data_IF_717662868240
#
_entry.id   IF_717662868240
#
_cell.length_a   1.000
_cell.length_b   1.000
_cell.length_c   1.000
_cell.angle_alpha   90.00
_cell.angle_beta   90.00
_cell.angle_gamma   90.00
#
_symmetry.space_group_name_H-M   'P 1'
#
loop_
_entity.id
_entity.type
_entity.pdbx_description
1 polymer ?
#
# COMPACT_ATOMS: atom_id res chain seq x y z
N UNK A 1 -37.09 -35.00 -32.49
CA UNK A 1 -35.94 -34.44 -32.39
C UNK A 1 -34.82 -34.84 -31.26
N UNK A 2 -33.70 -35.13 -31.78
CA UNK A 2 -33.27 -35.53 -31.00
C UNK A 2 -32.30 -33.79 -30.33
N UNK A 3 -31.59 -33.96 -29.14
CA UNK A 3 -30.82 -32.45 -28.98
C UNK A 3 -29.43 -32.60 -29.53
N UNK A 4 -28.88 -33.88 -30.08
CA UNK A 4 -27.49 -34.30 -30.69
C UNK A 4 -27.77 -33.34 -31.61
N UNK A 5 -28.80 -34.13 -32.70
CA UNK A 5 -28.67 -33.75 -34.03
C UNK A 5 -29.18 -32.19 -34.31
N UNK A 6 -29.79 -31.42 -32.83
CA UNK A 6 -29.84 -30.03 -33.54
C UNK A 6 -28.09 -29.40 -33.32
N UNK A 7 -27.28 -29.83 -32.03
CA UNK A 7 -26.04 -29.28 -31.76
C UNK A 7 -25.38 -29.86 -33.31
N UNK A 8 -25.32 -30.70 -34.16
CA UNK A 8 -25.02 -31.05 -35.44
C UNK A 8 -25.76 -30.21 -36.15
N UNK A 9 -26.50 -30.31 -36.34
CA UNK A 9 -27.28 -29.13 -37.67
C UNK A 9 -26.49 -28.08 -37.46
N UNK A 10 -26.07 -27.35 -35.95
CA UNK A 10 -25.90 -25.83 -35.61
C UNK A 10 -24.26 -25.66 -36.04
N UNK A 11 -23.58 -26.73 -35.69
CA UNK A 11 -22.37 -26.55 -35.93
C UNK A 11 -22.06 -26.49 -37.34
N UNK A 12 -22.01 -27.20 -38.17
CA UNK A 12 -22.54 -27.70 -39.92
C UNK A 12 -22.66 -25.74 -40.00
N UNK A 13 -23.53 -25.05 -39.64
CA UNK A 13 -24.09 -24.07 -39.81
C UNK A 13 -22.72 -23.07 -39.65
N UNK A 14 -22.41 -22.83 -38.45
CA UNK A 14 -20.88 -22.33 -38.53
C UNK A 14 -19.91 -22.70 -39.29
N UNK A 15 -20.01 -23.75 -39.48
CA UNK A 15 -18.57 -23.85 -40.68
C UNK A 15 -18.87 -23.67 -41.68
N UNK A 16 -20.02 -22.93 -42.63
CA UNK A 16 -20.50 -22.07 -43.70
C UNK A 16 -19.92 -20.78 -43.53
N UNK A 17 -20.56 -20.49 -41.88
CA UNK A 17 -20.17 -18.71 -41.47
C UNK A 17 -19.17 -18.41 -40.95
N UNK A 18 -17.50 -19.09 -41.22
CA UNK A 18 -16.41 -18.66 -40.69
C UNK A 18 -16.39 -17.74 -40.29
N UNK A 19 -16.10 -16.57 -40.95
CA UNK A 19 -15.42 -15.22 -40.41
C UNK A 19 -16.95 -14.59 -39.73
N UNK A 20 -18.21 -14.36 -39.93
CA UNK A 20 -18.83 -13.80 -39.60
C UNK A 20 -19.35 -14.53 -37.56
N UNK A 21 -19.02 -15.59 -37.54
CA UNK A 21 -19.13 -16.31 -36.02
C UNK A 21 -17.98 -16.11 -35.37
N UNK A 22 -16.61 -16.14 -36.33
CA UNK A 22 -15.36 -15.41 -35.38
C UNK A 22 -15.31 -14.15 -35.13
N UNK A 23 -16.02 -13.32 -35.77
CA UNK A 23 -15.74 -11.64 -35.37
C UNK A 23 -16.95 -11.36 -34.48
N UNK A 24 -17.75 -12.19 -34.28
CA UNK A 24 -19.00 -12.32 -33.59
C UNK A 24 -18.43 -12.43 -32.07
N UNK A 25 -17.76 -13.52 -31.88
CA UNK A 25 -16.65 -14.08 -30.71
C UNK A 25 -15.88 -13.33 -30.39
N UNK A 26 -15.13 -12.88 -31.52
CA UNK A 26 -13.66 -11.81 -30.96
C UNK A 26 -14.87 -10.10 -30.49
N UNK A 27 -15.46 -10.20 -30.93
CA UNK A 27 -16.42 -8.57 -30.54
C UNK A 27 -16.80 -8.80 -28.98
N UNK A 28 -17.68 -10.36 -28.53
CA UNK A 28 -18.04 -10.30 -27.11
C UNK A 28 -16.77 -10.50 -26.34
N UNK A 29 -15.60 -10.93 -26.74
CA UNK A 29 -14.38 -11.57 -25.78
C UNK A 29 -13.84 -9.90 -25.80
N UNK A 30 -13.30 -9.16 -26.14
CA UNK A 30 -12.32 -7.64 -26.36
C UNK A 30 -13.77 -7.22 -25.75
N UNK A 31 -14.93 -6.73 -25.37
CA UNK A 31 -15.87 -6.01 -24.98
C UNK A 31 -15.76 -6.51 -23.53
N UNK A 32 -15.66 -8.04 -23.13
CA UNK A 32 -15.97 -8.20 -21.60
C UNK A 32 -14.41 -7.97 -21.23
N UNK A 33 -13.37 -8.18 -22.04
CA UNK A 33 -11.71 -8.23 -21.10
C UNK A 33 -11.33 -7.15 -21.30
N UNK A 34 -12.04 -5.99 -21.98
CA UNK A 34 -11.95 -4.28 -21.68
C UNK A 34 -12.61 -3.76 -20.46
N UNK A 35 -13.61 -4.71 -20.22
CA UNK A 35 -14.46 -3.92 -19.13
C UNK A 35 -13.82 -4.21 -17.57
N UNK A 36 -13.20 -5.76 -17.75
CA UNK A 36 -12.65 -6.40 -16.64
C UNK A 36 -11.51 -5.79 -16.46
N UNK A 37 -10.77 -5.46 -17.34
CA UNK A 37 -9.42 -4.64 -17.25
C UNK A 37 -9.52 -3.42 -16.42
N UNK A 38 -11.01 -2.88 -17.03
CA UNK A 38 -10.53 -1.37 -16.44
C UNK A 38 -11.19 -1.24 -14.94
N UNK A 39 -12.04 -2.53 -14.74
CA UNK A 39 -12.46 -2.51 -13.37
C UNK A 39 -11.67 -3.12 -12.13
N UNK A 40 -10.70 -4.08 -12.86
CA UNK A 40 -9.23 -4.16 -11.86
C UNK A 40 -8.57 -3.41 -11.80
N UNK A 41 -8.02 -2.62 -12.82
CA UNK A 41 -7.27 -1.35 -12.39
C UNK A 41 -7.52 -0.54 -11.82
N UNK A 42 -8.92 -0.17 -12.31
CA UNK A 42 -9.69 1.01 -11.08
C UNK A 42 -9.74 0.29 -9.33
N UNK A 43 -9.89 -0.51 -9.44
CA UNK A 43 -10.23 -1.57 -7.81
C UNK A 43 -8.65 -1.42 -7.32
N UNK A 44 -7.27 -1.58 -8.15
CA UNK A 44 -5.86 -1.65 -7.99
C UNK A 44 -5.68 -0.56 -7.77
N UNK A 45 -6.00 0.69 -8.36
CA UNK A 45 -5.85 2.26 -7.94
C UNK A 45 -6.07 2.67 -6.87
N UNK A 46 -7.43 2.17 -6.63
CA UNK A 46 -8.05 2.76 -5.26
C UNK A 46 -7.20 1.92 -4.18
N UNK A 47 -6.98 0.94 -3.99
CA UNK A 47 -6.56 0.32 -2.92
C UNK A 47 -5.24 0.62 -2.69
N UNK A 48 -4.39 0.67 -3.84
CA UNK A 48 -2.91 1.56 -3.54
C UNK A 48 -3.22 3.20 -2.79
N UNK A 49 -4.19 3.56 -3.42
CA UNK A 49 -4.47 5.49 -2.86
C UNK A 49 -4.70 5.21 -1.71
N UNK A 50 -5.36 4.25 -1.04
CA UNK A 50 -5.80 3.94 0.04
C UNK A 50 -4.80 3.71 0.98
N UNK A 51 -3.98 2.83 0.40
CA UNK A 51 -2.53 2.40 0.86
C UNK A 51 -1.71 3.37 1.38
N UNK A 52 -1.45 4.51 0.25
CA UNK A 52 -0.79 5.65 0.33
C UNK A 52 -0.98 6.62 1.26
N UNK A 53 -2.65 6.93 1.59
CA UNK A 53 -3.49 7.94 2.50
C UNK A 53 -3.12 7.71 3.51
N UNK A 54 -3.29 5.76 3.94
CA UNK A 54 -3.13 5.27 5.42
C UNK A 54 -1.91 5.57 5.42
N UNK A 55 -0.74 5.25 4.86
CA UNK A 55 0.89 5.80 5.27
C UNK A 55 1.03 6.96 5.18
N UNK A 56 0.14 7.86 5.11
CA UNK A 56 0.37 9.53 5.56
C UNK A 56 -0.28 9.39 6.92
N UNK A 57 -0.78 8.74 7.37
CA UNK A 57 -1.23 8.46 8.97
C UNK A 57 -1.62 9.53 9.32
N UNK A 58 -2.95 9.84 8.34
CA UNK A 58 -4.35 10.64 9.23
C UNK A 58 -4.38 10.70 10.48
N UNK A 59 -3.89 9.61 11.61
CA UNK A 59 -3.96 9.23 12.82
C UNK A 59 -2.77 9.73 13.81
N UNK A 60 -1.35 9.62 12.91
CA UNK A 60 -0.32 9.95 13.47
C UNK A 60 0.09 10.94 13.19
N UNK A 61 0.78 11.39 14.74
CA UNK A 61 1.45 13.09 14.29
C UNK A 61 2.97 12.51 14.61
N UNK A 62 3.82 13.50 13.55
CA UNK A 62 5.44 12.89 14.13
C UNK A 62 6.01 13.96 14.67
N UNK A 63 6.30 14.26 16.03
CA UNK A 63 6.85 15.33 16.80
C UNK A 63 8.50 15.28 16.18
N UNK A 64 8.89 16.19 15.68
CA UNK A 64 10.35 16.21 15.60
C UNK A 64 11.22 17.50 15.51
N UNK A 65 12.41 17.36 16.30
CA UNK A 65 12.66 18.58 16.32
C UNK A 65 14.17 19.04 15.05
N UNK A 66 13.14 19.44 14.18
CA UNK A 66 13.91 19.67 13.18
C UNK A 66 14.11 21.60 13.09
N UNK A 67 15.54 21.49 13.44
CA UNK A 67 16.04 23.08 13.09
C UNK A 67 15.96 23.65 11.56
N UNK A 68 15.28 23.85 11.28
CA UNK A 68 14.85 24.70 10.00
C UNK A 68 15.48 25.46 9.66
N UNK A 69 16.74 25.75 10.34
CA UNK A 69 17.85 26.88 10.18
C UNK A 69 17.10 28.41 10.37
N UNK A 70 16.15 28.50 10.88
CA UNK A 70 15.05 29.54 11.09
C UNK A 70 14.78 30.29 12.43
N UNK A 71 16.16 29.80 13.18
CA UNK A 71 16.68 30.37 14.80
C UNK A 71 17.57 30.01 15.12
N UNK A 72 18.11 30.85 15.65
CA UNK A 72 19.70 30.78 16.65
C UNK A 72 19.27 30.19 17.76
N UNK A 73 18.06 29.35 17.98
CA UNK A 73 17.98 28.76 19.73
C UNK A 73 18.42 27.35 19.93
N UNK A 74 19.07 27.23 20.79
CA UNK A 74 19.43 26.36 21.35
C UNK A 74 18.61 24.72 20.66
N UNK A 75 19.01 23.50 19.91
CA UNK A 75 18.69 22.54 19.82
C UNK A 75 17.43 22.11 20.78
N UNK A 76 15.89 22.16 20.73
CA UNK A 76 14.94 21.77 21.42
C UNK A 76 15.12 19.95 21.32
N UNK A 77 15.56 19.90 22.85
CA UNK A 77 15.56 18.20 22.95
C UNK A 77 14.51 17.32 23.68
N UNK A 78 14.08 16.52 22.61
CA UNK A 78 12.86 15.44 23.16
C UNK A 78 13.28 14.85 24.16
N UNK A 79 12.72 14.86 25.02
CA UNK A 79 12.84 14.24 26.13
C UNK A 79 11.96 13.23 26.71
N UNK A 80 12.46 12.31 27.68
CA UNK A 80 10.88 11.26 28.28
C UNK A 80 9.93 11.94 29.01
N UNK A 81 10.55 13.44 29.51
CA UNK A 81 9.36 13.73 30.02
C UNK A 81 8.16 14.89 29.22
N UNK A 82 8.59 15.45 27.97
CA UNK A 82 7.78 15.65 26.70
C UNK A 82 6.95 14.17 26.52
N UNK A 83 7.17 12.98 26.17
CA UNK A 83 6.66 12.01 25.62
C UNK A 83 5.29 11.97 26.63
N UNK A 84 5.70 11.88 28.24
CA UNK A 84 4.84 11.57 29.54
C UNK A 84 3.58 12.97 29.08
N UNK A 85 4.15 13.98 28.77
CA UNK A 85 3.00 15.31 28.31
C UNK A 85 2.60 15.09 27.46
N UNK A 86 2.73 14.54 26.43
CA UNK A 86 2.06 14.02 25.27
C UNK A 86 1.28 12.92 25.29
N UNK A 87 1.38 12.08 25.89
CA UNK A 87 1.02 10.92 26.38
C UNK A 87 -0.47 10.78 27.38
N UNK A 88 -0.46 12.36 28.12
CA UNK A 88 -1.66 12.73 28.81
C UNK A 88 -2.32 13.68 28.07
N UNK A 89 -2.56 14.02 26.96
CA UNK A 89 -3.66 14.64 26.14
C UNK A 89 -4.88 14.20 25.64
N UNK A 90 -5.69 14.78 26.30
CA UNK A 90 -7.02 13.83 25.74
C UNK A 90 -7.01 13.51 24.12
N UNK A 91 -7.48 12.41 24.14
CA UNK A 91 -7.71 11.86 22.12
C UNK A 91 -6.20 11.40 22.01
N UNK A 92 -5.18 11.60 22.36
CA UNK A 92 -4.19 10.85 22.46
C UNK A 92 -4.26 9.17 22.18
N UNK A 93 -3.93 8.04 21.68
CA UNK A 93 -4.39 6.54 22.18
C UNK A 93 -3.03 6.22 22.55
N UNK A 94 -1.52 6.60 21.68
CA UNK A 94 -0.34 5.83 21.93
C UNK A 94 0.36 6.86 21.38
N UNK A 95 1.36 7.10 22.81
CA UNK A 95 2.24 8.01 21.85
C UNK A 95 3.75 6.86 22.27
N UNK A 96 4.54 6.98 21.64
CA UNK A 96 5.98 5.91 21.45
C UNK A 96 7.51 7.07 20.85
N UNK A 97 8.65 6.77 22.09
CA UNK A 97 9.63 7.60 21.23
C UNK A 97 10.15 6.86 20.38
N UNK A 98 10.71 7.49 19.00
CA UNK A 98 11.56 6.62 17.68
C UNK A 98 12.84 7.42 17.80
N UNK A 99 14.22 6.92 17.91
CA UNK A 99 15.48 7.53 18.00
C UNK A 99 16.04 6.64 16.26
N UNK A 100 16.24 7.33 15.55
CA UNK A 100 17.14 6.82 14.18
C UNK A 100 18.16 7.62 14.13
N UNK A 101 19.33 6.87 13.76
CA UNK A 101 20.69 7.26 13.71
C UNK A 101 21.47 6.37 12.88
N UNK A 102 22.27 7.07 12.16
CA UNK A 102 22.80 6.28 10.98
C UNK A 102 24.54 6.09 12.02
N UNK A 103 24.80 4.90 11.52
CA UNK A 103 25.72 4.14 12.15
C UNK A 103 26.49 3.11 10.87
N UNK A 104 27.79 2.98 10.98
CA UNK A 104 28.62 2.14 10.63
C UNK A 104 28.51 0.59 10.98
N UNK A 105 27.98 -0.10 10.71
CA UNK A 105 27.94 -1.82 10.64
C UNK A 105 29.13 -2.29 10.16
N UNK A 106 29.84 -3.41 11.10
CA UNK A 106 31.08 -4.27 9.96
C UNK A 106 30.45 -5.21 10.24
N UNK A 107 30.54 -6.65 9.16
CA UNK A 107 30.06 -7.97 9.46
C UNK A 107 31.12 -8.49 8.22
N UNK A 108 31.64 -9.64 9.03
CA UNK A 108 32.72 -10.37 8.06
C UNK A 108 33.20 -9.38 7.15
N UNK A 109 34.02 -8.67 7.79
CA UNK A 109 35.30 -7.62 7.32
C UNK A 109 34.83 -6.69 6.04
N UNK A 110 33.28 -6.47 6.14
CA UNK A 110 32.29 -5.66 4.89
C UNK A 110 31.76 -4.79 6.02
N UNK A 111 32.55 -3.20 5.92
CA UNK A 111 31.46 -2.31 6.56
C UNK A 111 30.46 -1.29 5.35
N UNK A 112 29.25 -1.68 6.20
CA UNK A 112 28.62 -0.45 5.21
C UNK A 112 27.55 0.34 6.29
N UNK A 113 27.68 1.45 5.75
CA UNK A 113 26.82 2.39 6.59
C UNK A 113 25.19 1.96 6.56
N UNK A 114 24.42 2.22 7.82
CA UNK A 114 22.82 2.03 7.58
C UNK A 114 22.40 2.70 8.89
N UNK A 115 20.81 3.00 8.67
CA UNK A 115 20.21 3.69 9.78
C UNK A 115 20.09 2.82 10.71
N UNK A 116 19.92 2.74 12.04
CA UNK A 116 19.47 1.96 12.38
C UNK A 116 18.17 3.19 14.08
N UNK A 117 17.45 2.06 13.73
CA UNK A 117 15.83 2.95 14.60
C UNK A 117 15.89 1.96 15.75
N UNK A 118 15.70 2.88 16.64
CA UNK A 118 14.81 2.15 18.05
C UNK A 118 13.41 2.59 17.84
N UNK A 119 12.82 1.62 18.53
CA UNK A 119 11.31 1.55 18.99
C UNK A 119 11.17 1.12 20.32
N UNK A 120 9.81 1.18 20.69
CA UNK A 120 8.97 0.18 22.07
C UNK A 120 8.55 -0.31 21.08
N UNK A 121 8.40 -1.95 20.69
CA UNK A 121 7.64 -2.57 19.79
C UNK A 121 6.44 -2.91 19.95
N UNK A 122 6.22 -2.95 21.16
CA UNK A 122 4.69 -3.07 21.86
C UNK A 122 3.98 -1.93 20.88
N UNK A 123 4.37 -0.51 21.51
CA UNK A 123 4.25 0.75 21.36
C UNK A 123 3.97 1.29 20.12
N UNK A 124 4.83 0.71 19.19
CA UNK A 124 4.78 1.44 17.67
C UNK A 124 4.06 0.64 16.62
N UNK A 125 3.96 -1.05 17.08
CA UNK A 125 3.12 -1.84 15.87
C UNK A 125 1.42 -1.30 16.25
N UNK A 126 1.28 -0.67 17.60
CA UNK A 126 -0.04 -0.16 17.71
C UNK A 126 -0.64 0.81 16.90
N UNK A 127 0.59 1.76 16.72
CA UNK A 127 0.72 3.15 15.63
C UNK A 127 0.40 3.14 14.29
N UNK A 128 1.84 1.67 13.91
CA UNK A 128 1.44 1.07 12.60
C UNK A 128 0.95 -0.02 12.77
N UNK A 129 -0.59 -0.62 12.04
CA UNK A 129 -0.96 -1.92 12.13
C UNK A 129 -0.51 -2.24 10.44
N UNK A 130 0.05 -1.58 9.59
CA UNK A 130 0.29 -2.19 8.34
C UNK A 130 1.71 -2.83 8.55
N UNK A 131 2.30 -3.23 9.19
CA UNK A 131 3.13 -4.03 9.26
C UNK A 131 3.31 -5.39 9.53
N UNK A 132 2.03 -6.14 9.64
CA UNK A 132 1.11 -7.53 10.13
C UNK A 132 0.83 -7.07 8.67
#
# INVERSE_FOLDING_TARGET
>A
MRLIDIILFTIDGIKERKVRVVLNIIGIMIGGAAIISLVSVAEGMNLEINRQVELLGPKTIIITNINLGLSRREPITLTYRELDTVKNIPHVSVATPVISRATRIKINGRSAQVQVTGIIPEEYLKINKNLE
#
